data_IF_045617370656
#
_entry.id   IF_045617370656
#
_cell.length_a   1.000
_cell.length_b   1.000
_cell.length_c   1.000
_cell.angle_alpha   90.00
_cell.angle_beta   90.00
_cell.angle_gamma   90.00
#
_symmetry.space_group_name_H-M   'P 1'
#
loop_
_entity.id
_entity.type
_entity.pdbx_description
1 polymer ?
#
# COMPACT_ATOMS: atom_id res chain seq x y z
N UNK A 1 29.64 -19.15 7.89
CA UNK A 1 28.63 -20.47 8.39
C UNK A 1 27.91 -20.57 7.00
N UNK A 2 27.63 -22.15 6.41
CA UNK A 2 27.37 -22.36 5.54
C UNK A 2 25.62 -22.56 5.27
N UNK A 3 24.98 -21.23 5.16
CA UNK A 3 23.52 -21.51 5.44
C UNK A 3 22.97 -22.58 4.59
N UNK A 4 21.89 -23.03 4.80
CA UNK A 4 20.83 -24.45 4.56
C UNK A 4 20.72 -24.01 3.06
N UNK A 5 20.64 -25.31 2.03
CA UNK A 5 20.05 -25.41 1.04
C UNK A 5 18.79 -24.36 0.71
N UNK A 6 17.89 -24.56 1.66
CA UNK A 6 16.32 -23.95 2.08
C UNK A 6 16.88 -22.40 1.83
N UNK A 7 17.44 -21.95 2.61
CA UNK A 7 18.16 -20.63 3.17
C UNK A 7 18.46 -20.09 2.06
N UNK A 8 19.00 -20.70 0.78
CA UNK A 8 19.80 -20.04 -0.29
C UNK A 8 18.53 -20.00 -1.32
N UNK A 9 18.02 -20.71 -1.33
CA UNK A 9 16.76 -20.47 -2.15
C UNK A 9 15.69 -19.66 -2.09
N UNK A 10 15.47 -19.44 -0.58
CA UNK A 10 14.56 -18.34 -0.23
C UNK A 10 15.49 -16.30 -0.42
N UNK A 11 16.89 -16.52 -0.30
CA UNK A 11 17.31 -15.60 -0.03
C UNK A 11 17.36 -15.40 -1.63
N UNK A 12 17.23 -16.19 -2.82
CA UNK A 12 17.42 -16.04 -4.33
C UNK A 12 16.04 -15.71 -4.56
N UNK A 13 14.56 -16.29 -3.91
CA UNK A 13 13.67 -15.96 -4.52
C UNK A 13 13.02 -14.52 -3.56
N UNK A 14 13.85 -13.87 -2.97
CA UNK A 14 13.46 -12.17 -2.49
C UNK A 14 14.06 -11.44 -3.21
N UNK A 15 15.21 -11.73 -3.85
CA UNK A 15 16.62 -11.48 -4.70
C UNK A 15 15.61 -10.95 -5.77
N UNK A 16 14.77 -11.86 -6.83
CA UNK A 16 14.30 -11.95 -7.93
C UNK A 16 12.72 -11.56 -7.53
N UNK A 17 12.32 -10.95 -5.96
CA UNK A 17 11.68 -10.14 -5.85
C UNK A 17 11.89 -8.72 -6.07
N UNK A 18 12.75 -8.46 -5.44
CA UNK A 18 13.30 -6.95 -5.29
C UNK A 18 14.18 -6.27 -6.35
N UNK A 19 14.28 -7.01 -7.36
CA UNK A 19 14.35 -6.80 -8.86
C UNK A 19 13.40 -6.62 -10.01
N UNK A 20 12.46 -7.53 -9.21
CA UNK A 20 10.85 -7.39 -10.18
C UNK A 20 9.99 -6.22 -10.00
N UNK A 21 10.14 -6.05 -8.62
CA UNK A 21 9.56 -4.88 -7.48
C UNK A 21 9.90 -3.12 -8.78
N UNK A 22 11.35 -3.18 -8.95
CA UNK A 22 11.61 -2.13 -9.44
C UNK A 22 11.33 -2.31 -11.19
N UNK A 23 11.57 -3.30 -12.03
CA UNK A 23 10.86 -3.42 -13.18
C UNK A 23 9.24 -2.82 -13.39
N UNK A 24 8.26 -4.06 -12.04
CA UNK A 24 7.09 -3.47 -12.35
C UNK A 24 6.88 -1.57 -12.17
N UNK A 25 7.73 -1.11 -11.07
CA UNK A 25 7.20 0.40 -11.17
C UNK A 25 7.94 1.03 -12.69
N UNK A 26 8.99 0.70 -13.24
CA UNK A 26 9.37 1.05 -14.33
C UNK A 26 8.53 0.97 -15.52
N UNK A 27 7.92 -0.22 -15.74
CA UNK A 27 7.17 -0.19 -16.87
C UNK A 27 6.22 -0.55 -16.54
N UNK A 28 5.33 -0.93 -15.37
CA UNK A 28 3.99 -0.82 -14.95
C UNK A 28 3.79 -2.86 -15.64
N UNK A 29 2.28 -3.11 -14.96
CA UNK A 29 2.46 -4.27 -15.24
C UNK A 29 2.15 -5.36 -16.27
N UNK A 30 1.62 -4.40 -17.39
CA UNK A 30 1.21 -4.70 -18.90
C UNK A 30 2.22 -5.08 -19.60
N UNK A 31 3.30 -4.07 -18.85
CA UNK A 31 4.42 -4.22 -20.11
C UNK A 31 5.54 -5.25 -19.61
N UNK A 32 5.70 -5.46 -18.70
CA UNK A 32 6.74 -6.09 -17.72
C UNK A 32 6.61 -7.90 -18.55
N UNK A 33 7.54 -8.46 -19.33
CA UNK A 33 7.67 -9.71 -18.97
C UNK A 33 8.70 -10.13 -18.62
N UNK A 34 8.72 -12.24 -18.96
CA UNK A 34 9.46 -12.86 -17.72
C UNK A 34 10.89 -12.54 -18.56
N UNK A 35 11.11 -11.92 -19.64
CA UNK A 35 12.63 -11.79 -20.03
C UNK A 35 12.75 -10.62 -19.74
N UNK A 36 12.47 -9.44 -19.48
CA UNK A 36 12.63 -7.86 -18.64
C UNK A 36 13.42 -8.49 -17.45
N UNK A 37 12.86 -9.22 -16.42
CA UNK A 37 12.93 -9.90 -14.84
C UNK A 37 14.20 -10.49 -14.71
N UNK A 38 14.57 -11.43 -16.22
CA UNK A 38 15.26 -12.06 -16.25
C UNK A 38 16.23 -11.02 -16.45
N UNK A 39 16.67 -10.11 -17.18
CA UNK A 39 17.82 -9.23 -17.79
C UNK A 39 18.11 -8.56 -16.72
N UNK A 40 17.00 -7.95 -15.66
CA UNK A 40 16.77 -7.18 -14.36
C UNK A 40 17.08 -7.84 -13.36
N UNK A 41 17.62 -9.24 -13.23
CA UNK A 41 18.24 -9.87 -11.97
C UNK A 41 19.52 -10.38 -12.41
N UNK A 42 19.99 -10.55 -13.24
CA UNK A 42 21.15 -11.21 -14.30
C UNK A 42 21.30 -12.73 -13.95
N UNK A 43 20.37 -13.06 -14.50
CA UNK A 43 19.94 -14.59 -14.04
C UNK A 43 19.93 -15.42 -15.21
N UNK A 44 19.49 -16.79 -15.05
CA UNK A 44 19.32 -17.84 -16.52
C UNK A 44 18.16 -17.39 -16.92
N UNK A 45 17.12 -17.83 -17.51
CA UNK A 45 15.70 -17.98 -18.12
C UNK A 45 15.26 -19.31 -16.85
N UNK A 46 15.92 -20.43 -16.98
CA UNK A 46 15.82 -21.81 -16.59
C UNK A 46 15.95 -21.30 -15.53
N UNK A 47 16.62 -20.27 -14.23
CA UNK A 47 17.28 -19.77 -12.98
C UNK A 47 15.61 -19.49 -13.02
N UNK A 48 15.11 -18.55 -13.25
CA UNK A 48 13.34 -17.97 -12.96
C UNK A 48 12.44 -18.77 -12.90
N UNK A 49 12.35 -19.57 -14.19
CA UNK A 49 11.55 -20.79 -13.86
C UNK A 49 11.68 -21.72 -12.67
N UNK A 50 12.33 -21.63 -11.74
CA UNK A 50 12.42 -22.77 -11.09
C UNK A 50 11.62 -22.15 -9.49
N UNK A 51 11.34 -20.82 -9.63
CA UNK A 51 11.00 -20.09 -8.79
C UNK A 51 9.44 -19.48 -9.08
N UNK A 52 9.11 -18.88 -10.26
CA UNK A 52 8.14 -18.65 -10.72
C UNK A 52 7.53 -18.89 -12.28
N UNK A 53 6.60 -19.41 -12.19
CA UNK A 53 5.43 -19.84 -13.17
C UNK A 53 5.67 -18.77 -14.63
N UNK A 54 5.54 -17.19 -14.23
CA UNK A 54 5.02 -16.46 -14.52
C UNK A 54 5.17 -14.67 -13.93
N UNK A 55 4.92 -13.93 -15.05
CA UNK A 55 5.02 -12.59 -14.23
C UNK A 55 3.85 -11.74 -13.56
N UNK A 56 2.63 -12.74 -13.54
CA UNK A 56 1.25 -12.89 -12.80
C UNK A 56 1.68 -13.20 -11.13
N UNK A 57 1.97 -14.19 -11.09
CA UNK A 57 2.82 -14.67 -9.88
C UNK A 57 3.89 -14.24 -9.02
N UNK A 58 5.21 -13.47 -10.03
CA UNK A 58 5.84 -12.40 -9.33
C UNK A 58 5.26 -11.03 -8.75
N UNK A 59 4.40 -10.63 -9.96
CA UNK A 59 3.36 -9.24 -9.42
C UNK A 59 2.76 -9.73 -7.86
N UNK A 60 2.09 -10.58 -7.75
CA UNK A 60 1.44 -10.60 -6.73
C UNK A 60 1.74 -11.03 -5.46
N UNK A 61 3.05 -11.69 -5.37
CA UNK A 61 4.14 -12.13 -4.59
C UNK A 61 4.90 -10.91 -4.17
N UNK A 62 5.00 -9.89 -5.03
CA UNK A 62 5.77 -8.58 -4.77
C UNK A 62 4.45 -7.98 -4.02
N UNK A 63 3.34 -7.64 -4.61
CA UNK A 63 2.14 -6.71 -3.41
C UNK A 63 1.36 -7.04 -2.23
N UNK A 64 2.08 -9.05 -2.11
CA UNK A 64 2.24 -9.21 -0.43
C UNK A 64 3.10 -8.83 -0.07
N UNK A 65 4.05 -8.94 -0.53
CA UNK A 65 5.60 -8.24 0.30
C UNK A 65 5.03 -6.91 0.98
N UNK A 66 4.61 -6.00 -0.47
CA UNK A 66 4.44 -4.29 0.13
C UNK A 66 3.62 -4.40 1.24
N UNK A 67 2.59 -4.98 1.24
CA UNK A 67 1.38 -5.20 2.30
C UNK A 67 2.24 -5.21 3.31
N UNK A 68 2.33 -6.56 3.63
CA UNK A 68 3.39 -7.10 4.64
C UNK A 68 4.37 -6.21 5.79
N UNK A 69 4.63 -5.33 5.23
CA UNK A 69 5.85 -4.20 5.57
C UNK A 69 5.35 -2.90 5.86
N UNK A 70 4.34 -2.57 5.41
CA UNK A 70 3.31 -1.46 5.39
C UNK A 70 2.54 -1.29 7.16
N UNK A 71 2.09 -2.88 6.99
CA UNK A 71 1.86 -2.93 8.32
C UNK A 71 2.52 -2.99 9.37
N UNK A 72 3.80 -3.42 9.47
CA UNK A 72 5.01 -3.47 10.49
C UNK A 72 5.25 -2.37 11.14
N UNK A 73 5.37 -1.29 10.17
CA UNK A 73 5.59 0.18 10.15
C UNK A 73 4.54 0.98 10.52
N UNK A 74 3.44 0.53 10.68
CA UNK A 74 2.43 1.25 11.32
C UNK A 74 2.26 0.87 12.02
N UNK A 75 2.09 -0.70 13.01
CA UNK A 75 1.72 -1.21 14.11
C UNK A 75 2.71 -0.57 14.84
N UNK A 76 4.40 -0.31 14.66
CA UNK A 76 5.26 -0.28 15.17
C UNK A 76 5.21 1.56 16.15
N UNK A 77 4.42 2.22 14.91
CA UNK A 77 4.32 4.07 15.50
C UNK A 77 3.40 3.58 16.49
N UNK A 78 2.60 3.08 16.23
CA UNK A 78 1.43 3.03 17.57
C UNK A 78 1.75 2.47 19.29
N UNK A 79 1.88 3.74 20.22
CA UNK A 79 2.04 3.31 21.54
C UNK A 79 1.23 3.25 21.82
N UNK A 80 1.27 2.47 23.41
CA UNK A 80 -0.17 2.15 23.86
C UNK A 80 -1.01 3.27 24.65
N UNK A 81 -0.13 4.41 24.82
CA UNK A 81 -0.85 5.52 25.38
C UNK A 81 -1.07 6.19 24.36
N UNK A 82 -1.56 6.03 23.06
CA UNK A 82 -1.72 7.20 22.21
C UNK A 82 -2.99 7.21 21.89
N UNK A 83 -3.33 8.64 21.94
CA UNK A 83 -4.83 9.12 21.70
C UNK A 83 -5.32 8.58 20.31
N UNK A 84 -6.77 8.68 20.42
CA UNK A 84 -7.32 8.35 18.68
C UNK A 84 -7.09 9.39 17.63
N UNK A 85 -6.70 10.63 18.34
CA UNK A 85 -6.33 11.95 17.36
C UNK A 85 -4.67 11.70 17.11
N UNK A 86 -3.93 11.15 18.08
CA UNK A 86 -2.34 10.84 17.77
C UNK A 86 -2.24 9.59 16.64
N UNK A 87 -3.00 8.72 16.96
CA UNK A 87 -3.04 7.85 15.82
C UNK A 87 -3.80 8.50 14.62
N UNK A 88 -4.78 9.03 14.26
CA UNK A 88 -5.08 9.56 13.13
C UNK A 88 -4.05 10.74 12.41
N UNK A 89 -3.59 11.53 13.28
CA UNK A 89 -2.63 12.34 12.51
C UNK A 89 -1.25 11.67 11.98
N UNK A 90 -0.53 10.54 12.86
CA UNK A 90 0.27 9.80 12.35
C UNK A 90 0.09 8.69 11.02
N UNK A 91 -1.32 8.37 10.81
CA UNK A 91 -2.09 7.84 9.75
C UNK A 91 -1.58 8.33 8.62
N UNK A 92 -2.37 9.89 8.57
CA UNK A 92 -2.37 10.98 7.85
C UNK A 92 -0.78 11.43 7.38
N UNK A 93 -0.14 11.20 8.39
CA UNK A 93 1.51 11.91 8.10
C UNK A 93 2.24 10.65 7.22
N UNK A 94 1.91 9.14 7.52
CA UNK A 94 1.88 8.36 6.57
C UNK A 94 1.51 8.60 5.17
N UNK A 95 0.54 8.09 5.46
CA UNK A 95 -0.32 8.33 4.25
C UNK A 95 0.50 9.81 2.83
N UNK A 96 0.62 11.43 3.18
CA UNK A 96 1.36 12.16 3.21
C UNK A 96 2.29 11.93 1.97
N UNK A 97 2.99 10.92 3.10
CA UNK A 97 4.72 10.69 2.67
C UNK A 97 4.28 9.90 1.63
N UNK A 98 2.99 8.61 1.60
CA UNK A 98 2.97 8.18 0.30
C UNK A 98 2.99 8.55 -0.74
N UNK A 99 2.04 9.67 -0.70
CA UNK A 99 1.27 10.85 -1.76
C UNK A 99 2.88 11.47 -2.46
N UNK A 100 3.22 11.75 -1.45
CA UNK A 100 4.68 12.55 -2.15
C UNK A 100 5.67 11.70 -2.85
N UNK A 101 5.72 10.40 -2.52
CA UNK A 101 7.05 9.63 -2.84
C UNK A 101 6.14 9.46 -5.05
N UNK A 102 7.04 10.48 -5.43
CA UNK A 102 7.93 10.33 -6.74
C UNK A 102 8.16 9.22 -7.50
N UNK A 103 7.45 8.33 -8.05
CA UNK A 103 7.81 6.86 -9.00
C UNK A 103 8.43 6.25 -8.38
N UNK A 104 8.40 6.07 -7.24
CA UNK A 104 8.96 4.67 -5.95
C UNK A 104 7.98 3.58 -5.36
N UNK A 105 6.67 3.67 -6.59
CA UNK A 105 5.61 2.81 -5.76
C UNK A 105 5.39 1.90 -7.11
N UNK A 106 4.30 1.15 -6.90
CA UNK A 106 3.52 -0.20 -7.75
C UNK A 106 2.00 0.57 -7.94
N UNK A 107 1.43 1.89 -7.68
CA UNK A 107 0.67 1.82 -7.76
C UNK A 107 -0.02 2.00 -9.08
N UNK A 108 0.80 2.34 -10.18
CA UNK A 108 0.38 2.37 -11.51
C UNK A 108 0.44 0.99 -11.85
N UNK A 109 1.27 -0.27 -11.67
CA UNK A 109 1.46 -1.22 -12.00
C UNK A 109 -0.04 -2.15 -11.28
N UNK A 110 -0.26 -1.18 -10.35
CA UNK A 110 -1.29 -2.28 -9.65
C UNK A 110 -2.91 -1.80 -9.83
N UNK A 111 -2.88 -0.60 -10.29
CA UNK A 111 -4.21 -0.39 -10.88
C UNK A 111 -4.61 -1.22 -12.47
N UNK A 112 -3.20 -1.23 -13.28
CA UNK A 112 -3.04 -1.81 -14.32
C UNK A 112 -3.31 -3.35 -14.44
N UNK A 113 -2.67 -3.53 -13.60
CA UNK A 113 -3.24 -5.07 -13.22
C UNK A 113 -4.89 -5.70 -12.66
N UNK A 114 -5.36 -4.25 -11.78
CA UNK A 114 -6.66 -4.57 -10.93
C UNK A 114 -7.92 -4.26 -12.25
N UNK A 115 -7.64 -3.22 -13.17
CA UNK A 115 -8.02 -2.62 -14.58
C UNK A 115 -8.19 -4.34 -15.20
N UNK A 116 -7.43 -4.85 -15.50
CA UNK A 116 -7.22 -6.11 -16.56
C UNK A 116 -8.10 -7.51 -15.67
N UNK A 117 -7.97 -7.36 -14.44
CA UNK A 117 -8.28 -8.99 -13.82
C UNK A 117 -9.10 -8.50 -12.96
N UNK A 118 -9.92 -7.51 -12.63
CA UNK A 118 -10.53 -7.27 -11.11
C UNK A 118 -11.72 -7.67 -11.22
N UNK A 119 -12.32 -7.92 -12.24
CA UNK A 119 -13.83 -8.67 -12.25
C UNK A 119 -14.40 -10.31 -12.59
N UNK A 120 -12.51 -10.91 -12.83
CA UNK A 120 -12.23 -12.52 -12.64
C UNK A 120 -12.12 -13.19 -11.50
N UNK A 121 -11.35 -12.27 -10.23
CA UNK A 121 -10.96 -13.09 -9.13
C UNK A 121 -11.96 -12.92 -7.90
N UNK A 122 -12.43 -14.04 -7.66
CA UNK A 122 -12.93 -13.84 -6.37
C UNK A 122 -12.04 -13.61 -4.87
N UNK A 123 -11.01 -13.34 -5.02
CA UNK A 123 -10.14 -13.22 -4.13
C UNK A 123 -9.35 -11.82 -4.75
N UNK A 124 -9.36 -10.22 -4.76
CA UNK A 124 -8.92 -9.44 -5.20
C UNK A 124 -7.84 -8.60 -3.64
N UNK A 125 -6.88 -8.69 -4.13
CA UNK A 125 -6.09 -8.97 -2.67
C UNK A 125 -6.00 -7.32 -2.60
N UNK A 126 -6.28 -6.21 -3.46
CA UNK A 126 -6.07 -4.94 -3.01
C UNK A 126 -7.45 -4.46 -2.56
N UNK A 127 -8.96 -4.98 -3.12
CA UNK A 127 -10.18 -4.96 -2.14
C UNK A 127 -10.04 -5.63 -0.80
N UNK A 128 -9.53 -6.60 -0.22
CA UNK A 128 -9.31 -6.75 0.70
C UNK A 128 -8.65 -6.22 1.51
N UNK A 129 -7.44 -5.61 0.99
CA UNK A 129 -6.54 -4.50 1.72
C UNK A 129 -7.38 -3.27 2.19
N UNK A 130 -7.75 -2.78 1.28
CA UNK A 130 -8.53 -1.66 1.08
C UNK A 130 -9.95 -1.43 2.15
N UNK A 131 -10.52 -2.82 2.39
CA UNK A 131 -11.97 -2.83 2.92
C UNK A 131 -11.25 -3.54 4.69
N UNK A 132 -9.78 -3.54 4.80
CA UNK A 132 -9.77 -3.91 5.88
C UNK A 132 -9.25 -2.63 6.67
N UNK A 133 -8.59 -1.61 5.67
CA UNK A 133 -8.12 -0.63 5.73
C UNK A 133 -9.24 0.54 6.27
N UNK A 134 -10.17 0.44 5.69
CA UNK A 134 -11.74 1.09 6.06
C UNK A 134 -12.24 0.89 7.32
N UNK A 135 -11.96 -0.63 7.67
CA UNK A 135 -12.36 -1.41 9.13
C UNK A 135 -11.73 -0.82 10.19
N UNK A 136 -10.28 -0.69 9.99
CA UNK A 136 -9.60 -0.20 10.89
C UNK A 136 -9.82 1.54 11.00
N UNK A 137 -9.88 2.36 10.34
CA UNK A 137 -9.74 3.24 10.21
C UNK A 137 -11.32 3.56 11.26
N UNK A 138 -12.13 2.58 10.46
CA UNK A 138 -13.65 3.25 11.47
C UNK A 138 -13.57 2.76 12.63
N UNK A 139 -12.86 1.66 13.15
CA UNK A 139 -12.59 1.32 14.98
C UNK A 139 -11.92 2.39 15.52
N UNK A 140 -10.80 3.11 14.81
CA UNK A 140 -10.19 4.13 15.51
C UNK A 140 -11.44 5.48 15.71
N UNK A 141 -12.13 5.62 14.74
CA UNK A 141 -13.12 6.78 14.44
C UNK A 141 -14.05 6.47 15.70
N UNK A 142 -14.68 5.26 16.17
CA UNK A 142 -15.08 4.91 17.03
C UNK A 142 -14.90 4.85 18.64
N UNK A 143 -13.26 4.37 18.51
CA UNK A 143 -13.09 4.69 19.36
C UNK A 143 -12.59 6.17 20.16
N UNK A 144 -12.29 6.92 19.47
CA UNK A 144 -12.32 8.44 19.26
C UNK A 144 -13.76 9.07 19.97
N UNK A 145 -14.68 8.68 19.05
CA UNK A 145 -16.03 9.74 19.43
C UNK A 145 -16.38 8.88 21.22
N UNK A 146 -16.22 7.50 21.27
CA UNK A 146 -16.29 6.98 22.89
C UNK A 146 -15.71 7.60 23.93
N UNK A 147 -13.93 8.11 23.46
CA UNK A 147 -13.29 8.75 24.40
C UNK A 147 -13.54 9.90 24.43
N UNK A 148 -14.51 10.61 23.23
CA UNK A 148 -15.33 12.16 24.05
C UNK A 148 -13.63 12.74 22.96
N UNK A 149 -12.84 12.52 21.80
CA UNK A 149 -11.59 12.76 21.36
C UNK A 149 -12.13 13.33 20.01
N UNK A 150 -13.53 12.56 19.45
CA UNK A 150 -14.17 13.24 18.03
C UNK A 150 -15.58 13.59 18.30
N UNK A 151 -15.97 14.67 17.62
CA UNK A 151 -17.56 14.41 16.89
C UNK A 151 -18.23 12.99 16.90
N UNK A 152 -19.39 13.03 17.35
CA UNK A 152 -19.96 12.42 16.62
C UNK A 152 -20.62 12.35 15.11
N UNK A 153 -20.03 11.15 14.66
CA UNK A 153 -20.42 10.93 13.11
C UNK A 153 -20.45 9.92 12.67
N UNK A 154 -21.13 9.23 11.44
CA UNK A 154 -21.86 8.04 10.82
C UNK A 154 -19.76 7.37 10.90
N UNK A 155 -18.84 6.74 11.65
CA UNK A 155 -17.83 5.75 11.34
C UNK A 155 -17.60 5.33 10.24
N UNK A 156 -18.70 4.74 9.77
CA UNK A 156 -18.46 3.55 8.38
C UNK A 156 -18.27 4.73 7.16
N UNK A 157 -18.77 5.77 7.16
CA UNK A 157 -19.32 6.63 6.06
C UNK A 157 -18.01 7.38 6.30
N UNK A 158 -17.35 8.29 7.25
CA UNK A 158 -16.56 9.01 7.44
C UNK A 158 -14.94 8.00 6.75
N UNK A 159 -14.77 6.79 7.68
CA UNK A 159 -13.40 5.78 7.29
C UNK A 159 -13.35 5.82 6.63
N UNK A 160 -14.56 5.49 5.14
CA UNK A 160 -14.59 5.35 3.61
C UNK A 160 -14.76 6.83 3.00
N UNK A 161 -15.19 7.39 3.41
CA UNK A 161 -14.94 8.84 2.72
C UNK A 161 -13.34 9.50 2.89
N UNK A 162 -12.39 9.24 3.72
CA UNK A 162 -11.40 9.28 4.25
C UNK A 162 -10.46 8.35 3.04
N UNK A 163 -10.48 7.04 2.91
CA UNK A 163 -10.12 6.33 1.59
C UNK A 163 -9.79 6.68 0.40
N UNK A 164 -11.58 6.89 0.12
CA UNK A 164 -11.46 7.34 -1.09
C UNK A 164 -10.82 8.21 -1.45
N UNK A 165 -10.96 9.28 -0.86
CA UNK A 165 -10.39 10.79 -0.98
C UNK A 165 -8.89 10.62 -1.11
N UNK A 166 -7.93 9.43 -0.08
CA UNK A 166 -7.03 8.88 0.03
C UNK A 166 -6.78 7.98 -1.76
N UNK A 167 -7.62 7.49 -2.12
CA UNK A 167 -7.48 6.75 -3.56
C UNK A 167 -7.28 8.11 -4.68
N UNK A 168 -8.04 8.53 -4.41
CA UNK A 168 -8.29 10.07 -5.57
C UNK A 168 -7.03 10.45 -5.82
N UNK A 169 -5.98 11.21 -4.87
CA UNK A 169 -4.79 11.96 -4.30
C UNK A 169 -3.73 10.92 -5.07
N UNK A 170 -3.95 9.55 -4.90
CA UNK A 170 -2.84 9.01 -5.64
C UNK A 170 -3.09 8.53 -6.71
N UNK A 171 -4.28 8.59 -7.64
CA UNK A 171 -4.32 8.86 -8.72
C UNK A 171 -4.31 10.08 -9.13
N UNK A 172 -4.53 11.10 -8.78
CA UNK A 172 -3.62 12.17 -9.13
C UNK A 172 -2.40 12.51 -9.20
N UNK A 173 -1.82 11.85 -7.84
CA UNK A 173 -0.19 11.88 -7.76
C UNK A 173 0.90 11.10 -9.30
N UNK A 174 -0.37 10.41 -10.01
CA UNK A 174 0.29 9.54 -10.92
C UNK A 174 0.21 10.54 -12.43
N UNK A 175 -0.84 11.07 -12.54
CA UNK A 175 -1.09 11.23 -13.38
C UNK A 175 -1.28 12.96 -13.75
N UNK A 176 -0.96 13.89 -12.81
CA UNK A 176 -0.94 14.98 -12.75
C UNK A 176 0.07 15.87 -11.23
N UNK A 177 0.07 16.69 -11.12
CA UNK A 177 0.59 17.41 -9.98
C UNK A 177 -0.10 17.32 -8.78
N UNK A 178 0.73 16.81 -7.51
CA UNK A 178 -0.47 16.89 -6.49
C UNK A 178 1.16 17.77 -5.20
N UNK A 179 0.23 18.77 -4.79
CA UNK A 179 1.20 19.32 -3.76
C UNK A 179 1.17 19.19 -2.71
N UNK A 180 1.67 19.28 -1.62
CA UNK A 180 1.55 19.32 -0.25
C UNK A 180 1.15 19.72 0.33
N UNK A 181 0.86 21.15 0.60
CA UNK A 181 -0.36 22.18 0.29
C UNK A 181 -2.14 22.12 0.00
N UNK A 182 -1.80 20.93 -1.23
CA UNK A 182 -3.22 20.07 -1.86
C UNK A 182 -3.13 18.91 -0.49
N UNK A 183 -2.10 18.53 -0.26
CA UNK A 183 -2.54 16.80 0.68
C UNK A 183 -3.01 17.69 2.24
N UNK A 184 -2.11 18.43 2.67
CA UNK A 184 -2.55 18.99 4.23
C UNK A 184 -3.66 19.78 4.57
N UNK A 185 -3.85 20.50 2.85
CA UNK A 185 -5.57 20.81 2.89
C UNK A 185 -6.96 19.98 3.09
N UNK A 186 -6.24 18.74 2.39
CA UNK A 186 -7.77 17.62 2.73
C UNK A 186 -7.67 17.11 3.72
N UNK A 187 -6.34 16.65 4.46
CA UNK A 187 -6.26 16.21 5.45
C UNK A 187 -6.63 17.19 6.74
N UNK A 188 -6.20 18.53 7.17
CA UNK A 188 -6.65 19.20 7.71
C UNK A 188 -8.10 19.29 7.82
N UNK A 189 -9.00 19.43 6.67
CA UNK A 189 -10.41 19.01 6.82
C UNK A 189 -11.12 18.17 7.48
N UNK A 190 -10.48 17.03 7.13
CA UNK A 190 -10.85 15.38 8.12
C UNK A 190 -10.33 16.27 9.56
N UNK A 191 -9.75 16.10 9.96
CA UNK A 191 -9.14 16.52 11.24
C UNK A 191 -10.34 18.00 11.71
N UNK A 192 -10.46 18.71 11.13
CA UNK A 192 -11.69 19.60 11.54
C UNK A 192 -12.65 18.79 11.61
N UNK A 193 -13.22 17.91 11.24
CA UNK A 193 -14.53 17.30 11.38
C UNK A 193 -14.66 16.20 12.04
N UNK A 194 -13.43 15.68 12.47
CA UNK A 194 -13.60 14.94 13.49
C UNK A 194 -12.90 15.21 14.67
N UNK A 195 -12.19 15.96 14.82
CA UNK A 195 -11.01 16.42 16.08
C UNK A 195 -12.05 17.40 17.18
N UNK A 196 -12.16 17.40 18.23
CA UNK A 196 -12.79 18.29 19.22
C UNK A 196 -11.24 19.05 19.43
N UNK A 197 -11.71 20.50 19.50
CA UNK A 197 -11.16 21.15 19.58
C UNK A 197 -10.82 21.42 21.50
N UNK A 198 -9.77 21.47 22.02
CA UNK A 198 -9.74 21.55 23.07
C UNK A 198 -10.21 23.41 23.81
#
# INVERSE_FOLDING_TARGET
>A
MRGTMGEKSEQKRQYILDCARKVFIEKGFRSVTMKDIVEACEISRGGLYLYFSGTEEIFLEVLKREAEQDDDVFSATITGDATAVDILLVFFKEQKKELLRKNDDLAVATYEYYFAHGKQQNENLWRSQHEAAVWILQKLIEKGIENGEFYEVDSAVMARTIMLVIEGMKIVAHTGEISESMIDRQFGSFVEQLCIEE
#
